data_IF_679281161280
#
_entry.id   IF_679281161280
#
_cell.length_a   1.000
_cell.length_b   1.000
_cell.length_c   1.000
_cell.angle_alpha   90.00
_cell.angle_beta   90.00
_cell.angle_gamma   90.00
#
_symmetry.space_group_name_H-M   'P 1'
#
loop_
_entity.id
_entity.type
_entity.pdbx_description
1 polymer ?
#
# COMPACT_ATOMS: atom_id res chain seq x y z
N UNK A 1 -18.73 11.70 -3.78
CA UNK A 1 -16.91 11.94 -4.05
C UNK A 1 -16.84 12.83 -2.94
N UNK A 2 -15.26 12.18 -2.21
CA UNK A 2 -14.63 12.80 -1.28
C UNK A 2 -14.18 14.26 -1.46
N UNK A 3 -14.24 14.72 -2.82
CA UNK A 3 -13.65 16.51 -3.11
C UNK A 3 -14.67 17.09 -3.31
N UNK A 4 -15.89 17.14 -3.46
CA UNK A 4 -17.14 17.91 -3.77
C UNK A 4 -16.63 17.96 -5.89
N UNK A 5 -16.02 17.65 -6.06
CA UNK A 5 -15.80 17.50 -7.11
C UNK A 5 -15.30 16.34 -8.31
N UNK A 6 -15.81 15.80 -9.25
CA UNK A 6 -14.98 14.87 -10.30
C UNK A 6 -13.95 14.97 -10.22
N UNK A 7 -12.52 14.11 -10.20
CA UNK A 7 -11.43 14.17 -10.47
C UNK A 7 -11.15 13.11 -11.29
N UNK A 8 -10.64 13.05 -12.53
CA UNK A 8 -9.68 12.15 -13.05
C UNK A 8 -8.51 11.55 -12.44
N UNK A 9 -9.13 9.81 -11.29
CA UNK A 9 -7.45 9.12 -10.46
C UNK A 9 -7.32 8.12 -11.27
N UNK A 10 -6.63 8.48 -12.14
CA UNK A 10 -5.33 7.41 -12.89
C UNK A 10 -4.39 6.48 -12.39
N UNK A 11 -4.76 5.34 -12.07
CA UNK A 11 -4.01 4.07 -11.05
C UNK A 11 -2.59 3.13 -12.05
N UNK A 12 -1.64 3.52 -11.33
CA UNK A 12 -0.56 2.73 -12.43
C UNK A 12 -0.04 1.20 -11.72
N UNK A 13 -0.29 0.34 -12.15
CA UNK A 13 0.44 -0.74 -11.43
C UNK A 13 1.39 -1.08 -11.78
N UNK A 14 2.21 -1.62 -10.84
CA UNK A 14 3.28 -2.03 -10.90
C UNK A 14 3.63 -3.55 -10.44
N UNK A 15 4.65 -4.17 -11.28
CA UNK A 15 4.80 -5.47 -10.30
C UNK A 15 6.37 -5.34 -9.50
N UNK A 16 6.20 -5.85 -8.12
CA UNK A 16 7.40 -5.87 -6.89
C UNK A 16 8.54 -5.30 -7.41
N UNK A 17 9.69 -5.78 -8.59
CA UNK A 17 10.57 -5.16 -9.13
C UNK A 17 10.41 -3.76 -9.54
N UNK A 18 9.21 -3.69 -9.94
CA UNK A 18 9.62 -2.09 -10.82
C UNK A 18 9.09 -0.87 -9.40
N UNK A 19 8.85 -1.72 -8.03
CA UNK A 19 8.84 -0.97 -6.58
C UNK A 19 9.93 -0.96 -6.04
N UNK A 20 10.29 -2.05 -6.07
CA UNK A 20 12.12 -1.85 -5.12
C UNK A 20 13.17 -1.87 -5.88
N UNK A 21 13.32 -2.30 -6.88
CA UNK A 21 14.52 -1.88 -8.04
C UNK A 21 14.97 -0.41 -8.04
N UNK A 22 14.44 0.55 -8.34
CA UNK A 22 13.94 1.80 -8.00
C UNK A 22 14.79 2.41 -7.22
N UNK A 23 14.36 1.71 -6.10
CA UNK A 23 15.12 2.48 -4.78
C UNK A 23 16.33 1.82 -4.65
N UNK A 24 16.69 0.49 -4.41
CA UNK A 24 18.13 -0.08 -4.50
C UNK A 24 18.84 0.65 -5.56
N UNK A 25 18.87 0.81 -6.81
CA UNK A 25 19.34 1.57 -7.86
C UNK A 25 19.34 3.13 -7.32
N UNK A 26 18.64 3.79 -6.77
CA UNK A 26 18.98 5.33 -6.42
C UNK A 26 19.62 5.18 -5.08
N UNK A 27 20.49 4.46 -4.66
CA UNK A 27 21.43 3.59 -3.33
C UNK A 27 20.52 3.67 -1.89
N UNK A 28 19.19 3.30 -2.10
CA UNK A 28 18.42 2.79 -0.39
C UNK A 28 18.86 2.08 0.02
N UNK A 29 19.02 1.63 0.90
CA UNK A 29 18.93 0.24 1.35
C UNK A 29 17.32 0.12 2.15
N UNK A 30 16.70 -1.18 1.72
CA UNK A 30 15.75 -1.55 2.48
C UNK A 30 15.54 -1.87 3.58
N UNK A 31 14.71 -1.38 4.32
CA UNK A 31 14.74 -1.17 6.09
C UNK A 31 13.75 -2.35 6.18
N UNK A 32 12.57 -1.81 6.02
CA UNK A 32 11.50 -2.50 6.27
C UNK A 32 10.26 -2.47 4.56
N UNK A 33 9.66 -4.11 4.84
CA UNK A 33 8.43 -4.08 3.95
C UNK A 33 6.92 -4.32 4.78
N UNK A 34 5.89 -3.70 4.65
CA UNK A 34 4.98 -4.21 5.38
C UNK A 34 4.09 -4.44 4.65
N UNK A 35 3.36 -5.43 5.10
CA UNK A 35 1.51 -5.50 4.37
C UNK A 35 0.41 -5.23 5.15
N UNK A 36 -0.33 -4.18 5.30
CA UNK A 36 -0.72 -3.95 6.96
C UNK A 36 -1.87 -4.59 6.79
N UNK A 37 -2.26 -5.27 7.72
CA UNK A 37 -3.53 -5.91 7.50
C UNK A 37 -4.72 -5.13 8.37
N UNK A 38 -6.08 -4.98 8.48
CA UNK A 38 -7.25 -3.90 8.95
C UNK A 38 -6.91 -4.16 10.59
N UNK A 39 -7.18 -3.26 11.25
CA UNK A 39 -7.30 -4.09 12.73
C UNK A 39 -8.71 -4.20 13.10
N UNK A 40 -8.29 -4.69 14.38
CA UNK A 40 -10.41 -5.67 14.59
C UNK A 40 -10.92 -5.01 14.92
N UNK A 41 -11.29 -3.14 14.81
CA UNK A 41 -12.47 -2.14 15.11
C UNK A 41 -12.46 -2.06 13.88
N UNK A 42 -11.71 -1.92 12.79
CA UNK A 42 -12.34 -1.59 11.52
C UNK A 42 -13.51 -3.03 11.06
N UNK A 43 -13.22 -3.96 11.52
CA UNK A 43 -14.65 -5.22 11.36
C UNK A 43 -16.01 -4.65 11.72
N UNK A 44 -15.59 -3.73 12.91
CA UNK A 44 -17.19 -3.26 13.06
C UNK A 44 -17.58 -2.30 12.25
N UNK A 45 -17.41 -1.47 11.50
CA UNK A 45 -17.59 -0.56 10.42
C UNK A 45 -17.52 -1.00 9.30
N UNK A 46 -17.07 -1.91 8.82
CA UNK A 46 -16.87 -2.66 7.36
C UNK A 46 -16.41 -3.93 7.32
N UNK A 47 -17.54 -4.49 7.35
CA UNK A 47 -16.57 -6.51 7.63
C UNK A 47 -16.50 -7.41 6.69
N UNK A 48 -16.89 -6.83 5.42
CA UNK A 48 -17.48 -7.13 4.00
C UNK A 48 -15.86 -6.80 3.53
N UNK A 49 -15.50 -5.65 3.68
CA UNK A 49 -13.83 -4.80 3.27
C UNK A 49 -12.60 -5.48 4.32
N UNK A 50 -13.14 -5.77 5.65
CA UNK A 50 -11.99 -6.24 6.43
C UNK A 50 -11.92 -7.76 5.88
N UNK A 51 -12.90 -8.62 5.46
CA UNK A 51 -12.97 -9.83 5.55
C UNK A 51 -11.73 -10.00 3.76
N UNK A 52 -12.25 -9.44 3.16
CA UNK A 52 -11.35 -9.05 1.53
C UNK A 52 -9.87 -8.62 1.91
N UNK A 53 -9.40 -8.04 2.90
CA UNK A 53 -8.06 -7.39 3.09
C UNK A 53 -7.52 -7.96 3.79
N UNK A 54 -8.01 -8.72 4.67
CA UNK A 54 -7.26 -10.55 5.28
C UNK A 54 -6.72 -10.78 4.37
N UNK A 55 -7.15 -11.49 3.00
CA UNK A 55 -6.88 -12.19 2.25
C UNK A 55 -5.90 -11.75 1.02
N UNK A 56 -6.29 -10.44 0.91
CA UNK A 56 -5.81 -9.62 -0.53
C UNK A 56 -4.87 -8.17 0.32
N UNK A 57 -4.02 -8.14 0.58
CA UNK A 57 -3.40 -6.73 0.92
C UNK A 57 -4.04 -5.69 0.15
N UNK A 58 -3.94 -4.49 0.66
CA UNK A 58 -4.79 -3.05 0.07
C UNK A 58 -3.18 -2.47 -0.03
N UNK A 59 -2.45 -2.34 0.54
CA UNK A 59 -1.78 -1.30 0.70
C UNK A 59 -0.22 -2.13 1.02
N UNK A 60 1.35 -1.80 0.29
CA UNK A 60 2.39 -2.25 0.32
C UNK A 60 3.33 -0.92 1.10
N UNK A 61 3.59 -0.89 2.51
CA UNK A 61 4.37 -0.01 2.99
C UNK A 61 5.63 -0.35 2.92
N UNK A 62 7.05 0.72 2.49
CA UNK A 62 8.30 0.37 2.37
C UNK A 62 8.83 1.72 2.92
N UNK A 63 9.48 1.25 3.78
CA UNK A 63 10.75 1.90 4.83
C UNK A 63 11.96 1.32 4.30
N UNK A 64 12.61 2.60 3.65
CA UNK A 64 14.32 2.46 2.79
C UNK A 64 15.06 3.46 3.15
N UNK A 65 15.93 3.09 3.50
CA UNK A 65 17.19 4.48 4.72
C UNK A 65 18.40 4.69 3.27
N UNK A 66 18.82 6.20 3.50
CA UNK A 66 19.90 6.13 2.63
C UNK A 66 21.04 6.62 3.64
N UNK A 67 21.94 5.88 3.47
CA UNK A 67 23.55 5.86 4.39
C UNK A 67 23.64 7.72 3.91
#
# INVERSE_FOLDING_TARGET
TGFGTVVTMPSYRRPLAAVFNPLVDAGFILDRVLEPRPVEAFRASEPETYERLMRQPGFLCVRAVKP
#
